data_IF_808147493035
#
_entry.id   IF_808147493035
#
_cell.length_a   1.000
_cell.length_b   1.000
_cell.length_c   1.000
_cell.angle_alpha   90.00
_cell.angle_beta   90.00
_cell.angle_gamma   90.00
#
_symmetry.space_group_name_H-M   'P 1'
#
loop_
_entity.id
_entity.type
_entity.pdbx_description
1 polymer ?
#
# COMPACT_ATOMS: atom_id res chain seq x y z
N UNK A 1 20.12 41.27 29.00
CA UNK A 1 20.09 40.98 27.75
C UNK A 1 18.77 39.58 27.71
N UNK A 2 17.46 40.20 27.22
CA UNK A 2 16.41 39.11 26.94
C UNK A 2 16.37 38.48 25.82
N UNK A 3 17.00 37.68 25.83
CA UNK A 3 16.85 37.01 24.43
C UNK A 3 15.20 37.32 24.16
N UNK A 4 15.07 37.77 22.54
CA UNK A 4 13.33 37.51 22.37
C UNK A 4 13.10 35.77 21.84
N UNK A 5 12.11 35.55 22.49
CA UNK A 5 11.53 34.38 22.20
C UNK A 5 11.07 34.60 20.59
N UNK A 6 11.28 34.00 19.54
CA UNK A 6 11.34 34.13 18.48
C UNK A 6 9.91 32.82 18.29
N UNK A 7 8.69 33.28 17.95
CA UNK A 7 7.77 32.51 17.54
C UNK A 7 7.63 32.07 16.48
N UNK A 8 7.92 30.40 16.57
CA UNK A 8 8.19 29.73 14.86
C UNK A 8 6.64 30.19 14.20
N UNK A 9 7.12 30.61 12.93
CA UNK A 9 6.43 31.05 11.82
C UNK A 9 4.74 29.66 11.84
N UNK A 10 3.66 30.00 11.97
CA UNK A 10 2.32 29.23 11.95
C UNK A 10 2.46 28.36 11.33
N UNK A 11 3.08 27.83 9.79
CA UNK A 11 3.74 27.30 8.91
C UNK A 11 4.19 26.46 9.37
N UNK A 12 5.14 26.42 10.78
CA UNK A 12 5.88 25.20 11.22
C UNK A 12 4.81 24.91 11.44
N UNK A 13 4.42 24.86 12.36
CA UNK A 13 3.19 23.74 13.51
C UNK A 13 2.30 23.17 11.95
N UNK A 14 1.53 23.90 11.01
CA UNK A 14 1.12 23.20 10.35
C UNK A 14 2.15 21.78 9.48
N UNK A 15 3.22 22.20 9.20
CA UNK A 15 3.96 21.33 8.61
C UNK A 15 4.23 19.75 9.60
N UNK A 16 4.48 20.10 10.74
CA UNK A 16 4.52 18.95 11.53
C UNK A 16 3.22 18.08 12.02
N UNK A 17 2.36 18.91 12.29
CA UNK A 17 0.79 18.28 11.96
C UNK A 17 1.03 17.26 10.95
N UNK A 18 1.67 17.50 9.47
CA UNK A 18 1.11 16.43 8.36
C UNK A 18 2.81 16.32 8.31
N UNK A 19 3.42 15.80 8.74
CA UNK A 19 4.43 14.86 9.12
C UNK A 19 4.22 14.16 10.03
N UNK A 20 3.38 14.40 11.21
CA UNK A 20 3.28 13.32 12.38
C UNK A 20 1.46 12.60 11.49
N UNK A 21 0.63 12.85 10.93
CA UNK A 21 -0.37 12.32 9.99
C UNK A 21 0.04 11.40 9.01
N UNK A 22 1.45 12.05 7.82
CA UNK A 22 2.23 10.46 7.55
C UNK A 22 2.99 9.71 7.89
N UNK A 23 3.14 10.04 9.06
CA UNK A 23 3.98 9.18 10.13
C UNK A 23 3.46 7.82 10.78
N UNK A 24 1.98 8.23 11.23
CA UNK A 24 1.16 7.46 11.30
C UNK A 24 0.45 6.26 10.43
N UNK A 25 0.02 7.02 9.13
CA UNK A 25 -0.25 6.51 8.05
C UNK A 25 0.11 5.23 7.43
N UNK A 26 1.68 5.92 7.19
CA UNK A 26 3.10 4.53 7.13
C UNK A 26 2.95 3.69 8.02
N UNK A 27 2.77 4.11 9.49
CA UNK A 27 3.05 3.07 10.30
C UNK A 27 1.53 2.31 10.66
N UNK A 28 0.10 2.62 10.32
CA UNK A 28 -0.59 1.88 9.94
C UNK A 28 -0.83 0.36 9.33
N UNK A 29 0.19 1.46 7.69
CA UNK A 29 0.38 0.48 6.31
C UNK A 29 1.46 -0.23 6.59
N UNK A 30 2.67 -0.40 7.44
CA UNK A 30 4.14 -1.40 7.86
C UNK A 30 3.14 -2.43 8.56
N UNK A 31 2.40 -1.67 9.81
CA UNK A 31 1.81 -2.72 11.14
C UNK A 31 0.85 -3.73 10.10
N UNK A 32 0.29 -3.28 8.81
CA UNK A 32 -0.61 -4.32 8.04
C UNK A 32 0.36 -5.42 7.33
N UNK A 33 1.86 -4.79 6.24
CA UNK A 33 2.32 -6.12 6.36
C UNK A 33 3.53 -6.94 7.24
N UNK A 34 3.73 -6.36 8.30
CA UNK A 34 3.98 -6.97 9.70
C UNK A 34 2.85 -8.37 10.37
N UNK A 35 1.68 -8.31 9.96
CA UNK A 35 0.78 -8.96 10.41
C UNK A 35 0.77 -9.86 9.11
N UNK A 36 1.10 -9.39 8.20
CA UNK A 36 1.05 -10.47 6.97
C UNK A 36 -0.29 -11.54 6.74
N UNK A 37 -0.43 -12.21 5.91
CA UNK A 37 -1.64 -12.95 5.54
C UNK A 37 -2.16 -14.03 7.08
N UNK A 38 -2.49 -13.54 8.00
CA UNK A 38 -3.53 -14.35 8.96
C UNK A 38 -4.91 -14.65 8.51
N UNK A 39 -4.99 -15.83 9.09
CA UNK A 39 -6.54 -16.35 9.07
C UNK A 39 -7.67 -15.17 9.78
N UNK A 40 -8.55 -14.89 8.87
CA UNK A 40 -9.49 -14.07 9.15
C UNK A 40 -9.20 -11.72 9.17
N UNK A 41 -8.19 -12.27 8.05
CA UNK A 41 -8.41 -10.55 7.97
C UNK A 41 -9.17 -10.59 6.64
N UNK A 42 -9.86 -9.34 6.68
CA UNK A 42 -10.41 -8.84 5.57
C UNK A 42 -9.97 -8.37 4.38
N UNK A 43 -9.61 -9.14 3.47
CA UNK A 43 -8.19 -8.90 2.40
C UNK A 43 -9.50 -8.21 1.29
N UNK A 44 -9.14 -7.46 0.46
CA UNK A 44 -10.09 -6.85 -0.68
C UNK A 44 -9.93 -8.23 -1.34
N UNK A 45 -10.57 -8.31 -2.50
CA UNK A 45 -10.45 -9.51 -3.72
C UNK A 45 -9.37 -9.11 -4.43
N UNK A 46 -9.05 -7.34 -4.77
CA UNK A 46 -7.73 -7.22 -5.70
C UNK A 46 -6.53 -7.50 -5.11
N UNK A 47 -6.20 -7.60 -3.22
CA UNK A 47 -5.13 -8.42 -2.78
C UNK A 47 -5.12 -9.33 -2.86
N UNK A 48 -5.98 -10.55 -2.99
CA UNK A 48 -5.87 -12.01 -3.68
C UNK A 48 -5.04 -12.27 -4.73
N UNK A 49 -4.07 -13.02 -4.57
CA UNK A 49 -3.00 -13.56 -5.52
C UNK A 49 -4.14 -14.70 -6.37
N UNK A 50 -5.01 -15.15 -5.72
CA UNK A 50 -6.28 -16.22 -6.45
C UNK A 50 -7.77 -15.31 -6.93
N UNK A 51 -7.57 -14.19 -7.18
CA UNK A 51 -8.99 -13.17 -7.69
C UNK A 51 -8.73 -13.47 -9.22
N UNK A 52 -10.21 -13.85 -9.72
CA UNK A 52 -10.77 -14.22 -11.06
C UNK A 52 -9.82 -13.61 -11.99
N UNK A 53 -9.56 -12.40 -11.55
CA UNK A 53 -9.30 -11.56 -12.69
C UNK A 53 -7.84 -11.63 -13.48
N UNK A 54 -6.69 -11.97 -12.64
CA UNK A 54 -5.74 -12.27 -12.41
C UNK A 54 -5.93 -14.12 -12.93
N UNK A 55 -6.36 -14.74 -12.97
CA UNK A 55 -6.42 -15.85 -13.72
C UNK A 55 -7.01 -15.94 -14.93
N UNK A 56 -8.14 -14.91 -15.80
CA UNK A 56 -8.44 -14.74 -16.43
C UNK A 56 -8.16 -13.55 -17.65
N UNK A 57 -7.04 -13.07 -16.98
CA UNK A 57 -6.96 -12.01 -17.82
C UNK A 57 -5.03 -12.25 -18.55
N UNK A 58 -5.01 -12.24 -19.82
CA UNK A 58 -3.99 -12.24 -20.56
C UNK A 58 -3.11 -10.97 -20.24
N UNK A 59 -1.53 -11.63 -20.45
CA UNK A 59 -0.32 -10.19 -20.36
C UNK A 59 -0.52 -9.10 -21.34
N UNK A 60 -1.66 -9.43 -22.00
CA UNK A 60 -1.94 -7.85 -23.01
C UNK A 60 -3.00 -7.28 -22.94
N UNK A 61 -3.62 -7.76 -21.62
CA UNK A 61 -4.92 -7.05 -20.88
C UNK A 61 -6.65 -7.56 -21.67
N UNK A 62 -6.34 -8.69 -22.24
CA UNK A 62 -7.67 -9.54 -22.56
C UNK A 62 -7.97 -10.27 -21.75
N UNK A 63 -9.71 -10.24 -21.58
CA UNK A 63 -10.04 -11.49 -20.75
C UNK A 63 -10.64 -12.51 -21.25
N UNK A 64 -10.53 -13.56 -20.81
CA UNK A 64 -10.63 -14.88 -21.01
C UNK A 64 -12.20 -15.67 -20.92
N UNK A 65 -12.84 -16.18 -21.56
CA UNK A 65 -13.59 -17.43 -20.68
C UNK A 65 -13.42 -18.45 -19.82
N UNK A 66 -12.16 -18.72 -19.83
CA UNK A 66 -11.34 -20.22 -18.86
C UNK A 66 -10.33 -19.24 -18.35
N UNK A 67 -9.75 -20.08 -17.00
CA UNK A 67 -8.20 -19.91 -16.72
C UNK A 67 -6.94 -20.23 -17.09
N UNK A 68 -6.41 -19.00 -17.61
CA UNK A 68 -4.92 -19.38 -18.70
C UNK A 68 -4.51 -19.91 -17.43
N UNK A 69 -3.23 -20.88 -18.02
CA UNK A 69 -2.65 -21.72 -17.41
C UNK A 69 -1.53 -21.16 -16.96
N UNK A 70 -1.11 -21.53 -15.45
CA UNK A 70 0.20 -21.05 -14.59
C UNK A 70 0.93 -20.31 -15.51
N UNK A 71 1.41 -19.19 -15.17
CA UNK A 71 2.40 -18.87 -16.04
C UNK A 71 3.90 -19.55 -15.47
N UNK A 72 4.66 -20.18 -16.15
CA UNK A 72 5.93 -20.60 -15.56
C UNK A 72 6.97 -19.26 -15.22
N UNK A 73 7.56 -19.78 -13.83
CA UNK A 73 8.08 -18.65 -13.74
C UNK A 73 9.95 -18.50 -14.66
N UNK A 74 9.73 -19.09 -15.22
CA UNK A 74 10.84 -18.95 -16.89
C UNK A 74 10.53 -17.68 -17.83
N UNK A 75 9.57 -16.89 -17.69
CA UNK A 75 9.83 -15.79 -17.94
C UNK A 75 10.13 -14.70 -17.09
N UNK A 76 11.54 -14.61 -16.86
CA UNK A 76 12.43 -13.64 -17.08
C UNK A 76 13.22 -13.22 -17.80
N UNK A 77 13.27 -12.04 -17.89
CA UNK A 77 13.95 -10.92 -19.35
C UNK A 77 15.17 -11.00 -18.60
#
# INVERSE_FOLDING_TARGET
RRRRREVPPKDFDMKKDIDTLKTEEQAEIISKYDKGRRDGVDIDPWEDANYNIYKVTDRFGFLHEEELPTPTAVEEK
#
